data_IF_663629569560
#
_entry.id   IF_663629569560
#
_cell.length_a   1.000
_cell.length_b   1.000
_cell.length_c   1.000
_cell.angle_alpha   90.00
_cell.angle_beta   90.00
_cell.angle_gamma   90.00
#
_symmetry.space_group_name_H-M   'P 1'
#
loop_
_entity.id
_entity.type
_entity.pdbx_description
1 polymer ?
#
# COMPACT_ATOMS: atom_id res chain seq x y z
N UNK A 1 3.54 30.69 70.76
CA UNK A 1 3.47 30.40 69.27
C UNK A 1 2.73 29.03 69.19
N UNK A 2 1.42 29.07 69.03
CA UNK A 2 0.44 27.68 68.95
C UNK A 2 0.69 27.25 67.33
N UNK A 3 0.99 26.09 67.89
CA UNK A 3 1.16 25.83 66.08
C UNK A 3 0.14 24.42 65.48
N UNK A 4 -0.75 25.41 64.46
CA UNK A 4 -2.14 24.59 64.31
C UNK A 4 -1.70 23.43 63.21
N UNK A 5 -1.83 22.35 63.76
CA UNK A 5 -2.00 21.00 62.17
C UNK A 5 -2.90 21.06 61.64
N UNK A 6 -3.33 21.37 60.58
CA UNK A 6 -4.52 20.99 59.52
C UNK A 6 -3.98 19.57 59.25
N UNK A 7 -5.47 18.76 59.72
CA UNK A 7 -5.33 17.33 59.00
C UNK A 7 -6.31 17.31 57.91
N UNK A 8 -5.76 17.43 56.67
CA UNK A 8 -6.25 16.98 55.52
C UNK A 8 -6.85 15.40 55.36
N UNK A 9 -8.35 15.55 55.70
CA UNK A 9 -9.49 13.98 55.46
C UNK A 9 -9.27 13.90 53.67
N UNK A 10 -8.41 12.88 53.20
CA UNK A 10 -9.12 12.44 51.60
C UNK A 10 -9.94 11.35 51.33
N UNK A 11 -10.97 11.91 51.26
CA UNK A 11 -12.40 10.58 51.21
C UNK A 11 -12.14 10.06 49.62
N UNK A 12 -11.91 8.55 49.93
CA UNK A 12 -11.30 7.88 48.73
C UNK A 12 -13.01 7.19 48.26
N UNK A 13 -13.93 7.50 47.47
CA UNK A 13 -14.55 7.00 46.92
C UNK A 13 -14.82 5.97 45.70
N UNK A 14 -14.65 4.89 46.44
CA UNK A 14 -14.63 3.87 45.25
C UNK A 14 -15.59 3.49 44.49
N UNK A 15 -15.41 3.80 43.65
CA UNK A 15 -16.65 3.91 41.97
C UNK A 15 -16.41 2.10 41.87
N UNK A 16 -17.42 1.02 42.60
CA UNK A 16 -17.11 -0.08 41.85
C UNK A 16 -17.99 0.18 40.36
N UNK A 17 -16.99 0.03 39.05
CA UNK A 17 -17.70 -0.39 38.56
C UNK A 17 -17.98 -1.77 37.59
N UNK A 18 -19.45 -2.04 37.68
CA UNK A 18 -19.80 -3.18 37.20
C UNK A 18 -19.96 -3.81 36.03
N UNK A 19 -18.68 -4.39 35.27
CA UNK A 19 -19.27 -4.40 34.12
C UNK A 19 -19.88 -5.91 33.29
N UNK A 20 -21.18 -5.30 33.25
CA UNK A 20 -22.18 -6.01 32.85
C UNK A 20 -21.71 -6.70 31.45
N UNK A 21 -21.30 -8.02 30.83
CA UNK A 21 -21.00 -8.29 29.22
C UNK A 21 -22.68 -8.86 29.00
N UNK A 22 -23.21 -8.47 28.00
CA UNK A 22 -24.05 -9.19 27.46
C UNK A 22 -23.83 -10.27 26.66
N UNK A 23 -24.49 -11.30 27.30
CA UNK A 23 -24.51 -12.61 27.21
C UNK A 23 -25.60 -12.51 25.44
N UNK A 24 -25.04 -12.43 24.68
CA UNK A 24 -25.69 -13.27 23.48
C UNK A 24 -25.96 -14.54 23.27
N UNK A 25 -27.22 -14.76 23.48
CA UNK A 25 -27.76 -16.47 23.24
C UNK A 25 -27.63 -16.18 22.14
N UNK A 26 -26.76 -17.60 21.52
CA UNK A 26 -26.89 -17.89 20.01
C UNK A 26 -28.37 -18.55 19.96
N UNK A 27 -29.45 -18.13 19.05
CA UNK A 27 -30.06 -18.99 18.62
C UNK A 27 -30.00 -19.27 16.84
N UNK A 28 -29.55 -20.70 16.67
CA UNK A 28 -29.20 -20.48 15.32
C UNK A 28 -30.83 -20.68 14.61
N UNK A 29 -30.52 -19.89 13.61
CA UNK A 29 -31.33 -20.52 12.16
C UNK A 29 -30.37 -20.08 11.10
N UNK A 30 -30.60 -21.42 10.69
CA UNK A 30 -29.58 -21.75 8.73
C UNK A 30 -30.55 -21.30 8.00
N UNK A 31 -30.48 -19.84 7.92
CA UNK A 31 -31.34 -19.02 6.72
C UNK A 31 -31.13 -17.75 6.57
N UNK A 32 -29.78 -17.19 6.41
CA UNK A 32 -29.55 -16.04 5.74
C UNK A 32 -28.41 -16.37 4.98
N UNK A 33 -28.92 -16.53 3.20
CA UNK A 33 -28.47 -15.69 2.41
C UNK A 33 -28.72 -14.24 2.12
N UNK A 34 -27.24 -13.91 3.26
CA UNK A 34 -27.02 -12.07 2.92
C UNK A 34 -27.67 -12.12 1.89
N UNK A 35 -28.84 -10.77 1.28
CA UNK A 35 -28.64 -9.99 0.11
C UNK A 35 -27.75 -9.33 0.44
N UNK A 36 -26.28 -9.31 -0.94
CA UNK A 36 -25.35 -9.03 -1.02
C UNK A 36 -26.08 -7.33 -1.80
N UNK A 37 -26.70 -6.41 -1.40
CA UNK A 37 -27.61 -5.41 -2.18
C UNK A 37 -27.85 -4.19 -1.55
N UNK A 38 -27.12 -4.29 -0.54
CA UNK A 38 -27.46 -2.52 0.12
C UNK A 38 -25.93 -1.80 -0.08
N UNK A 39 -25.79 -0.14 -0.84
CA UNK A 39 -24.88 0.24 -1.09
C UNK A 39 -24.89 1.42 -0.20
N UNK A 40 -26.08 1.62 0.91
CA UNK A 40 -25.75 2.31 1.42
C UNK A 40 -24.05 3.08 2.22
N UNK A 41 -24.24 4.05 2.08
CA UNK A 41 -22.63 4.58 2.65
C UNK A 41 -21.29 4.00 2.47
N UNK A 42 -21.53 3.11 0.76
CA UNK A 42 -20.54 2.57 -0.29
C UNK A 42 -20.79 2.77 -1.23
N UNK A 43 -21.06 3.95 -1.94
CA UNK A 43 -21.39 4.34 -3.48
C UNK A 43 -19.84 4.60 -3.69
N UNK A 44 -19.20 4.53 -4.57
CA UNK A 44 -17.50 4.64 -5.17
C UNK A 44 -18.32 5.65 -6.56
N UNK A 45 -17.82 6.49 -7.00
CA UNK A 45 -17.37 6.85 -8.02
C UNK A 45 -16.29 6.81 -8.68
N UNK A 46 -15.59 6.50 -9.65
CA UNK A 46 -14.22 6.23 -10.29
C UNK A 46 -14.11 7.36 -11.26
N UNK A 47 -13.42 8.58 -10.70
CA UNK A 47 -13.03 9.19 -11.50
C UNK A 47 -12.12 9.23 -13.34
N UNK A 48 -13.03 9.78 -13.94
CA UNK A 48 -12.68 9.26 -15.41
C UNK A 48 -11.36 10.29 -15.41
N UNK A 49 -10.30 9.99 -15.74
CA UNK A 49 -9.00 10.52 -16.15
C UNK A 49 -8.23 10.26 -17.66
N UNK A 50 -8.04 11.23 -18.36
CA UNK A 50 -7.05 11.43 -18.90
C UNK A 50 -6.04 10.33 -19.21
N UNK A 51 -5.60 9.24 -20.12
CA UNK A 51 -5.04 8.02 -19.92
C UNK A 51 -3.16 8.48 -19.17
N UNK A 52 -3.09 9.80 -19.49
CA UNK A 52 -1.46 10.37 -19.48
C UNK A 52 -1.11 10.37 -17.95
N UNK A 53 -2.45 10.67 -17.08
CA UNK A 53 -2.11 10.27 -15.81
C UNK A 53 -2.44 8.77 -14.82
N UNK A 54 -2.66 7.64 -15.92
CA UNK A 54 -2.79 6.45 -15.77
C UNK A 54 -1.87 5.46 -16.45
N UNK A 55 -3.15 4.78 -17.78
CA UNK A 55 -2.58 3.65 -18.45
C UNK A 55 -1.45 4.00 -19.38
N UNK A 56 -1.68 5.43 -20.14
CA UNK A 56 -0.15 5.99 -20.92
C UNK A 56 1.19 5.69 -20.36
N UNK A 57 0.89 6.23 -19.00
CA UNK A 57 2.53 6.03 -17.79
C UNK A 57 2.61 4.37 -17.93
N UNK A 58 2.54 3.83 -18.18
CA UNK A 58 2.53 1.86 -18.57
C UNK A 58 3.31 1.73 -19.64
N UNK A 59 3.20 2.44 -20.86
CA UNK A 59 3.89 2.24 -21.79
C UNK A 59 5.10 2.38 -21.62
N UNK A 60 5.81 3.21 -21.05
CA UNK A 60 7.19 3.05 -21.04
C UNK A 60 8.01 2.74 -19.88
N UNK A 61 7.43 1.04 -19.69
CA UNK A 61 8.15 0.14 -18.61
C UNK A 61 9.43 0.01 -18.61
N UNK A 62 9.77 -0.09 -19.68
CA UNK A 62 11.37 -0.23 -19.47
C UNK A 62 12.18 1.19 -19.76
N UNK A 63 11.92 2.43 -19.68
CA UNK A 63 12.22 3.60 -20.41
C UNK A 63 13.20 4.35 -19.40
N UNK A 64 13.33 3.87 -18.01
CA UNK A 64 14.09 4.26 -16.90
C UNK A 64 14.97 3.97 -16.69
N UNK A 65 16.29 4.43 -17.13
CA UNK A 65 17.53 3.62 -17.02
C UNK A 65 18.13 3.10 -15.48
N UNK A 66 17.99 4.08 -14.35
CA UNK A 66 18.15 4.33 -12.99
C UNK A 66 17.24 3.21 -12.19
N UNK A 67 16.11 2.76 -12.58
CA UNK A 67 15.10 1.81 -12.44
C UNK A 67 15.43 0.80 -13.00
N UNK A 68 14.74 -0.69 -12.93
CA UNK A 68 14.89 -1.85 -13.26
C UNK A 68 13.14 -2.04 -14.23
N UNK A 69 13.65 -2.14 -15.80
CA UNK A 69 12.41 -3.00 -15.85
C UNK A 69 10.99 -3.07 -15.45
N UNK A 70 10.39 -2.84 -15.64
CA UNK A 70 8.63 -3.40 -14.99
C UNK A 70 7.53 -4.00 -15.85
N UNK A 71 8.20 -3.69 -16.80
CA UNK A 71 7.38 -4.44 -17.77
C UNK A 71 6.70 -6.11 -17.74
N UNK A 72 7.27 -6.86 -16.79
CA UNK A 72 7.23 -8.07 -16.60
C UNK A 72 5.52 -8.09 -15.76
N UNK A 73 5.69 -7.10 -15.15
CA UNK A 73 4.50 -7.15 -13.92
C UNK A 73 3.84 -6.81 -14.33
N UNK A 74 3.37 -5.73 -15.29
CA UNK A 74 2.08 -5.43 -15.93
C UNK A 74 0.74 -6.71 -16.38
N UNK A 75 1.68 -8.36 -16.74
CA UNK A 75 0.75 -9.57 -16.94
C UNK A 75 -0.53 -9.38 -15.60
N UNK A 76 -1.64 -10.09 -16.31
CA UNK A 76 -2.41 -10.50 -16.03
C UNK A 76 -3.30 -9.12 -15.22
N UNK A 77 -3.35 -8.13 -15.61
CA UNK A 77 -3.56 -6.74 -14.76
C UNK A 77 -2.88 -6.46 -14.03
N UNK A 78 -1.60 -6.28 -13.90
CA UNK A 78 -0.47 -6.01 -12.99
C UNK A 78 -0.25 -6.81 -11.84
N UNK A 79 -0.78 -8.18 -11.90
CA UNK A 79 -0.03 -9.41 -11.03
C UNK A 79 1.34 -9.88 -11.41
N UNK A 80 1.35 -9.89 -12.28
CA UNK A 80 2.28 -10.06 -13.11
C UNK A 80 2.38 -11.69 -13.50
N UNK A 81 3.37 -12.11 -14.27
CA UNK A 81 3.74 -13.38 -14.77
C UNK A 81 2.93 -13.96 -13.56
N UNK A 82 2.44 -15.42 -13.99
CA UNK A 82 2.65 -16.92 -12.83
C UNK A 82 4.20 -17.57 -12.25
N UNK A 83 3.94 -17.77 -11.34
CA UNK A 83 4.98 -18.45 -10.64
C UNK A 83 5.09 -19.74 -11.44
N UNK A 84 3.85 -20.83 -11.67
CA UNK A 84 4.37 -21.60 -12.61
C UNK A 84 2.71 -21.79 -13.28
N UNK A 85 2.71 -22.63 -14.42
CA UNK A 85 1.97 -22.89 -15.12
C UNK A 85 0.54 -23.01 -14.59
N UNK A 86 0.63 -24.17 -13.86
CA UNK A 86 -1.10 -24.84 -13.17
C UNK A 86 -0.91 -23.87 -12.31
N UNK A 87 -0.38 -22.69 -11.83
CA UNK A 87 -0.37 -22.02 -10.59
C UNK A 87 -1.93 -21.12 -11.16
N UNK A 88 -3.00 -21.13 -10.17
CA UNK A 88 -3.91 -20.15 -9.95
C UNK A 88 -4.40 -18.56 -9.18
N UNK A 89 -3.34 -19.03 -7.90
CA UNK A 89 -3.33 -18.00 -7.09
C UNK A 89 -2.02 -17.38 -7.27
N UNK A 90 -0.92 -17.66 -7.62
CA UNK A 90 0.62 -17.26 -7.19
C UNK A 90 0.85 -16.94 -8.57
N UNK A 91 1.37 -15.49 -8.53
CA UNK A 91 2.03 -14.35 -9.80
C UNK A 91 3.37 -13.76 -9.07
N UNK A 92 4.14 -13.49 -10.21
CA UNK A 92 5.24 -12.56 -9.64
C UNK A 92 4.50 -11.34 -9.56
N UNK A 93 4.60 -10.51 -8.36
CA UNK A 93 3.86 -9.39 -8.40
C UNK A 93 4.70 -8.98 -7.88
N UNK A 94 4.98 -7.30 -8.47
CA UNK A 94 5.95 -6.31 -7.68
C UNK A 94 4.79 -4.96 -7.30
N UNK A 95 5.55 -4.43 -6.02
CA UNK A 95 4.71 -3.40 -5.22
C UNK A 95 4.57 -2.35 -6.25
N UNK A 96 5.14 -2.23 -7.36
CA UNK A 96 4.92 -1.29 -7.85
C UNK A 96 3.62 -0.99 -8.71
N UNK A 97 2.93 -1.91 -8.94
CA UNK A 97 1.71 -2.52 -9.65
C UNK A 97 0.52 -2.07 -8.75
N UNK A 98 0.96 -1.57 -7.45
CA UNK A 98 -0.53 -1.49 -6.24
C UNK A 98 -1.35 -0.57 -7.14
N UNK A 99 -0.93 0.48 -7.57
CA UNK A 99 -2.25 1.44 -8.73
C UNK A 99 -3.04 0.40 -9.70
N UNK A 100 -2.25 -0.14 -10.36
CA UNK A 100 -2.97 -1.06 -11.31
C UNK A 100 -3.91 -1.86 -10.67
N UNK A 101 -3.01 -2.77 -9.98
CA UNK A 101 -4.01 -3.82 -9.27
C UNK A 101 -5.32 -3.37 -8.31
N UNK A 102 -5.22 -2.43 -8.02
CA UNK A 102 -6.36 -1.23 -6.95
C UNK A 102 -7.17 -1.02 -7.89
N UNK A 103 -7.00 -0.15 -8.97
CA UNK A 103 -7.84 0.27 -10.13
C UNK A 103 -8.38 -0.68 -11.11
N UNK A 104 -7.99 -1.99 -11.27
CA UNK A 104 -8.51 -3.27 -11.63
C UNK A 104 -9.56 -3.90 -11.14
N UNK A 105 -9.23 -3.75 -9.37
CA UNK A 105 -10.08 -4.45 -8.57
C UNK A 105 -11.44 -3.26 -8.42
N UNK A 106 -11.17 -2.20 -8.45
CA UNK A 106 -12.53 -0.97 -8.38
C UNK A 106 -12.96 -1.07 -9.38
N UNK A 107 -13.09 -1.45 -10.80
CA UNK A 107 -13.99 -1.67 -11.77
C UNK A 107 -14.46 -2.73 -11.21
N UNK A 108 -14.71 -3.32 -10.63
CA UNK A 108 -15.20 -4.57 -9.97
C UNK A 108 -15.93 -4.65 -8.91
N UNK A 109 -15.95 -3.27 -8.54
CA UNK A 109 -16.57 -3.30 -7.16
C UNK A 109 -18.16 -3.23 -7.46
N UNK A 110 -19.34 -4.10 -6.38
CA UNK A 110 -20.71 -3.94 -6.51
C UNK A 110 -21.47 -2.55 -6.55
N UNK A 111 -20.79 -1.80 -6.11
CA UNK A 111 -20.93 -0.32 -5.17
C UNK A 111 -20.69 1.00 -5.98
N UNK A 112 -20.47 0.66 -6.94
CA UNK A 112 -20.32 1.66 -8.11
C UNK A 112 -21.27 2.72 -9.22
N UNK A 113 -21.36 3.65 -8.98
CA UNK A 113 -22.07 4.96 -9.59
C UNK A 113 -21.36 5.78 -10.21
N UNK A 114 -22.16 5.99 -11.64
CA UNK A 114 -21.53 7.34 -12.57
C UNK A 114 -22.11 8.37 -12.28
N UNK A 115 -22.61 8.65 -11.49
CA UNK A 115 -22.90 10.03 -11.13
C UNK A 115 -22.15 10.17 -9.89
N UNK A 116 -21.17 11.52 -9.82
CA UNK A 116 -20.57 11.43 -8.97
C UNK A 116 -21.44 12.33 -7.26
N UNK A 117 -22.65 12.47 -7.84
CA UNK A 117 -23.08 13.20 -6.59
C UNK A 117 -23.67 12.64 -5.99
N UNK A 118 -24.25 10.57 -6.31
CA UNK A 118 -24.65 9.94 -5.42
C UNK A 118 -23.51 8.98 -4.87
N UNK A 119 -22.34 9.49 -4.82
CA UNK A 119 -21.48 8.53 -4.41
C UNK A 119 -20.78 8.98 -3.21
N UNK A 120 -20.87 8.23 -2.04
CA UNK A 120 -19.88 8.52 -0.91
C UNK A 120 -18.73 9.03 -0.80
N UNK A 121 -17.76 8.10 -1.64
CA UNK A 121 -16.52 8.44 -2.17
C UNK A 121 -16.03 8.66 -3.52
N UNK A 122 -14.98 9.32 -3.99
CA UNK A 122 -14.59 9.60 -5.55
C UNK A 122 -13.22 8.78 -5.47
N UNK A 123 -13.30 7.92 -6.12
CA UNK A 123 -11.46 7.10 -6.64
C UNK A 123 -11.15 8.15 -7.72
N UNK A 124 -9.53 8.56 -7.38
CA UNK A 124 -8.68 9.13 -8.31
C UNK A 124 -7.87 8.30 -8.96
N UNK A 125 -7.97 7.31 -10.03
CA UNK A 125 -7.03 6.39 -10.47
C UNK A 125 -5.54 6.82 -11.28
N UNK A 126 -5.14 8.22 -10.25
CA UNK A 126 -3.95 8.35 -10.63
C UNK A 126 -3.07 7.51 -10.42
N UNK A 127 -1.88 7.01 -11.42
CA UNK A 127 -1.08 5.88 -10.90
C UNK A 127 0.74 7.00 -10.45
N UNK A 128 0.16 7.46 -9.58
CA UNK A 128 1.35 8.69 -8.81
C UNK A 128 2.85 7.83 -8.63
N UNK A 129 2.80 6.84 -8.38
CA UNK A 129 3.85 5.56 -8.15
C UNK A 129 4.94 6.09 -9.31
N UNK A 130 4.11 5.40 -10.35
CA UNK A 130 4.88 5.19 -11.85
C UNK A 130 5.33 6.71 -12.41
N UNK A 131 4.44 7.65 -12.27
CA UNK A 131 4.02 9.01 -12.81
C UNK A 131 5.75 9.89 -11.67
N UNK A 132 6.07 9.31 -10.85
CA UNK A 132 7.34 9.21 -9.96
C UNK A 132 8.51 8.88 -10.68
N UNK A 133 8.24 7.79 -11.09
CA UNK A 133 9.84 7.43 -11.98
C UNK A 133 10.34 8.44 -12.66
N UNK A 134 9.97 9.29 -13.16
CA UNK A 134 10.69 10.35 -14.25
C UNK A 134 11.20 11.60 -13.43
N UNK A 135 10.66 11.84 -11.91
CA UNK A 135 11.05 12.97 -11.23
C UNK A 135 12.64 12.10 -10.18
N UNK A 136 11.80 11.37 -9.93
CA UNK A 136 13.29 9.89 -8.98
C UNK A 136 14.54 9.47 -9.40
N UNK A 137 14.27 9.35 -11.39
CA UNK A 137 15.12 8.11 -12.08
C UNK A 137 15.35 9.20 -13.15
N UNK A 138 14.32 10.08 -13.91
CA UNK A 138 14.26 10.71 -15.14
C UNK A 138 14.63 12.31 -15.17
N UNK A 139 14.63 12.41 -16.48
CA UNK A 139 14.89 14.20 -16.38
C UNK A 139 14.12 15.14 -16.07
N UNK A 140 13.01 14.65 -15.41
CA UNK A 140 12.26 15.87 -14.60
C UNK A 140 12.71 15.83 -13.22
N UNK A 141 13.66 15.44 -12.47
CA UNK A 141 14.38 15.76 -11.10
C UNK A 141 13.95 17.19 -10.95
N UNK A 142 14.52 17.94 -11.45
CA UNK A 142 14.24 19.64 -11.34
C UNK A 142 13.26 20.00 -11.14
N UNK A 143 12.03 19.02 -11.53
CA UNK A 143 10.57 19.93 -11.52
C UNK A 143 9.65 18.65 -10.58
N UNK A 144 10.30 17.89 -9.78
CA UNK A 144 9.74 17.04 -9.12
C UNK A 144 8.53 17.56 -7.59
N UNK A 145 8.91 19.01 -7.04
CA UNK A 145 7.94 19.42 -7.08
C UNK A 145 6.65 19.91 -7.73
N UNK A 146 6.25 19.60 -8.76
CA UNK A 146 5.96 19.67 -10.01
C UNK A 146 4.20 18.42 -9.89
N UNK A 147 4.93 17.24 -9.76
CA UNK A 147 4.07 16.18 -9.65
C UNK A 147 2.64 15.86 -9.11
N UNK A 148 1.74 16.18 -9.65
CA UNK A 148 0.02 16.00 -9.58
C UNK A 148 -0.80 17.72 -10.06
N UNK A 149 -0.14 18.43 -10.65
CA UNK A 149 -0.20 19.67 -10.04
C UNK A 149 -1.23 19.98 -11.94
N UNK A 150 -0.96 19.26 -12.70
CA UNK A 150 -1.42 19.21 -14.11
C UNK A 150 -3.31 18.12 -14.03
N UNK A 151 -2.86 17.34 -12.88
CA UNK A 151 -4.22 16.62 -12.26
C UNK A 151 -5.10 17.14 -11.67
N UNK A 152 -4.17 17.88 -10.38
CA UNK A 152 -5.51 19.07 -10.02
C UNK A 152 -6.31 20.06 -10.74
N UNK A 153 -5.20 20.49 -11.74
CA UNK A 153 -5.77 21.60 -12.68
C UNK A 153 -7.11 20.63 -13.74
N UNK A 154 -6.56 19.83 -14.13
CA UNK A 154 -7.65 18.46 -14.47
C UNK A 154 -9.08 18.36 -13.94
N UNK A 155 -8.79 17.67 -12.73
CA UNK A 155 -10.11 17.99 -11.80
C UNK A 155 -10.89 18.76 -11.41
N UNK A 156 -9.76 20.33 -10.96
CA UNK A 156 -10.67 21.28 -11.19
C UNK A 156 -11.41 22.05 -12.20
N UNK A 157 -11.23 21.58 -13.33
CA UNK A 157 -11.62 22.25 -14.56
C UNK A 157 -12.56 21.29 -15.36
N UNK A 158 -12.27 19.98 -15.46
CA UNK A 158 -13.58 19.13 -15.96
C UNK A 158 -14.27 18.50 -14.84
N UNK A 159 -15.44 18.39 -15.28
CA UNK A 159 -16.59 18.32 -13.95
C UNK A 159 -16.27 18.53 -12.69
N UNK A 160 -16.18 20.16 -12.34
CA UNK A 160 -15.56 20.60 -11.05
C UNK A 160 -16.64 20.61 -10.22
N UNK A 161 -17.64 20.59 -10.22
CA UNK A 161 -19.02 20.32 -9.42
C UNK A 161 -18.54 18.97 -8.12
N UNK A 162 -17.95 17.95 -8.80
CA UNK A 162 -17.23 16.89 -8.16
C UNK A 162 -16.32 16.91 -7.41
N UNK A 163 -15.08 17.96 -7.52
CA UNK A 163 -14.38 18.37 -6.88
C UNK A 163 -14.97 19.22 -5.46
N UNK A 164 -15.39 20.04 -6.11
CA UNK A 164 -15.77 21.46 -5.54
C UNK A 164 -17.36 20.92 -4.48
N UNK A 165 -17.67 19.62 -4.34
CA UNK A 165 -19.18 19.53 -3.06
C UNK A 165 -18.46 19.57 -2.02
N UNK A 166 -17.01 18.51 -1.86
CA UNK A 166 -16.50 18.38 -0.66
C UNK A 166 -15.50 18.88 -0.65
N UNK A 167 -14.59 19.76 -1.60
CA UNK A 167 -13.48 20.35 -1.66
C UNK A 167 -12.14 19.18 -1.53
N UNK A 168 -12.28 18.22 -2.18
CA UNK A 168 -11.86 16.91 -2.00
C UNK A 168 -11.18 16.31 -0.90
N UNK A 169 -12.30 16.39 0.42
CA UNK A 169 -12.18 15.53 1.27
C UNK A 169 -12.98 13.99 0.78
N UNK A 170 -13.88 13.92 0.21
CA UNK A 170 -14.39 12.79 -0.37
C UNK A 170 -13.37 11.72 -1.47
N UNK A 171 -12.23 12.15 -1.94
CA UNK A 171 -11.71 11.95 -2.74
C UNK A 171 -10.45 10.93 -2.28
N UNK A 172 -10.01 9.92 -2.63
CA UNK A 172 -9.44 9.15 -2.52
C UNK A 172 -9.02 8.85 -3.83
N UNK A 173 -6.87 8.34 -3.14
CA UNK A 173 -5.95 7.68 -4.74
C UNK A 173 -5.14 6.65 -3.85
N UNK A 174 -4.41 5.64 -4.64
CA UNK A 174 -3.65 5.05 -4.23
C UNK A 174 -2.05 5.11 -4.42
N UNK A 175 -0.99 5.15 -3.63
CA UNK A 175 0.19 5.53 -3.75
C UNK A 175 0.89 4.02 -3.94
N UNK A 176 1.89 3.41 -4.88
CA UNK A 176 2.15 2.28 -4.99
C UNK A 176 3.50 2.66 -4.81
N UNK A 177 3.83 3.65 -3.81
CA UNK A 177 5.53 3.76 -2.97
C UNK A 177 4.90 4.29 -1.26
N UNK A 178 6.42 4.68 -0.72
CA UNK A 178 6.35 4.99 0.59
C UNK A 178 5.61 6.75 0.41
N UNK A 179 5.08 7.17 1.48
CA UNK A 179 4.90 8.47 1.66
C UNK A 179 5.85 9.30 1.39
N UNK A 180 6.83 8.45 2.08
CA UNK A 180 8.20 9.65 2.04
C UNK A 180 9.03 9.55 0.18
N UNK A 181 8.83 9.26 -0.67
CA UNK A 181 8.72 9.15 -1.83
C UNK A 181 7.56 10.45 -2.49
N UNK A 182 6.65 10.76 -1.71
CA UNK A 182 6.07 12.00 -2.45
C UNK A 182 5.91 13.17 -1.10
N UNK A 183 6.75 13.04 -0.22
CA UNK A 183 6.88 14.25 1.24
C UNK A 183 8.03 15.23 0.88
N UNK A 184 8.60 15.54 -0.37
CA UNK A 184 9.89 16.23 -0.55
C UNK A 184 9.10 17.75 0.20
N UNK A 185 9.51 18.57 1.23
CA UNK A 185 9.24 19.56 1.11
C UNK A 185 9.51 20.60 0.02
N UNK A 186 8.28 21.31 -0.32
CA UNK A 186 8.02 22.58 -0.83
C UNK A 186 9.33 23.81 -0.93
N UNK A 187 9.91 24.18 -2.20
CA UNK A 187 11.00 25.08 -2.14
C UNK A 187 11.97 24.82 -1.70
N UNK A 188 12.22 23.44 -1.80
CA UNK A 188 13.90 22.81 -0.37
C UNK A 188 14.95 23.01 -1.78
N UNK A 189 15.97 23.26 -1.93
CA UNK A 189 17.31 24.26 -2.38
C UNK A 189 18.92 23.56 -1.77
N UNK A 190 19.37 22.21 -1.94
CA UNK A 190 19.07 22.01 -2.93
C UNK A 190 18.32 20.65 -2.67
N UNK A 191 17.58 19.81 -4.20
CA UNK A 191 16.11 19.23 -3.59
C UNK A 191 16.44 18.31 -2.83
N UNK A 192 15.87 17.45 -2.43
CA UNK A 192 15.73 16.35 -1.76
C UNK A 192 15.19 15.12 -2.46
N UNK A 193 15.76 13.63 -2.23
CA UNK A 193 14.74 12.44 -2.31
C UNK A 193 12.77 12.97 -2.46
N UNK A 194 12.47 12.33 -3.33
CA UNK A 194 11.07 12.31 -3.33
C UNK A 194 10.34 13.60 -4.45
N UNK A 195 8.99 13.29 -4.83
CA UNK A 195 8.05 14.62 -4.67
C UNK A 195 7.13 14.81 -3.83
N UNK A 196 7.01 15.98 -4.42
CA UNK A 196 5.88 17.20 -3.46
C UNK A 196 4.61 16.63 -3.43
N UNK A 197 4.48 15.71 -4.23
CA UNK A 197 2.69 15.43 -4.11
C UNK A 197 1.95 15.48 -2.34
N UNK A 198 2.43 15.23 -1.83
CA UNK A 198 1.88 14.67 -0.30
C UNK A 198 2.12 16.52 0.34
N UNK A 199 3.06 17.13 -0.23
CA UNK A 199 2.94 18.58 0.07
C UNK A 199 2.25 19.31 -0.51
N UNK A 200 1.67 19.01 -1.45
CA UNK A 200 0.92 20.09 -2.55
C UNK A 200 -0.17 20.75 -1.77
N UNK A 201 -0.47 21.82 -1.13
CA UNK A 201 -1.52 22.14 -0.88
C UNK A 201 -3.04 21.94 -1.18
N UNK A 202 -2.79 21.16 -3.05
CA UNK A 202 -4.31 21.38 -3.73
C UNK A 202 -4.56 19.66 -2.87
N UNK A 203 -3.92 19.00 -2.79
CA UNK A 203 -4.09 17.29 -2.46
C UNK A 203 -4.18 17.35 -0.59
N UNK A 204 -4.16 18.07 0.00
CA UNK A 204 -4.18 17.86 1.51
C UNK A 204 -5.64 17.54 2.15
N UNK A 205 -6.76 18.41 1.47
CA UNK A 205 -7.87 17.51 1.73
C UNK A 205 -8.00 16.10 1.09
N UNK A 206 -7.30 15.26 -0.12
CA UNK A 206 -7.70 13.91 -0.50
C UNK A 206 -7.01 13.20 0.44
N UNK A 207 -8.16 11.84 0.33
CA UNK A 207 -7.13 10.60 1.38
C UNK A 207 -5.84 9.57 0.30
N UNK A 208 -4.87 9.58 0.76
CA UNK A 208 -4.18 9.22 0.72
C UNK A 208 -3.88 7.63 0.73
N UNK A 209 -3.99 6.55 -0.05
CA UNK A 209 -3.92 5.24 0.60
C UNK A 209 -2.35 4.66 0.35
N UNK A 210 -1.53 4.43 0.85
CA UNK A 210 0.28 3.97 0.65
C UNK A 210 0.44 3.44 1.14
N UNK A 211 1.60 2.40 0.49
CA UNK A 211 2.53 0.86 0.96
C UNK A 211 2.65 1.62 2.85
N UNK A 212 3.20 2.87 2.84
CA UNK A 212 4.12 3.22 3.98
C UNK A 212 3.40 4.65 4.86
N UNK A 213 2.85 4.99 5.25
CA UNK A 213 2.13 6.17 5.49
C UNK A 213 3.13 6.54 6.60
N UNK A 214 3.23 8.36 6.50
CA UNK A 214 3.88 8.96 7.46
C UNK A 214 2.82 8.88 8.91
N UNK A 215 3.89 9.28 10.16
CA UNK A 215 2.97 9.24 11.67
C UNK A 215 2.28 10.12 11.82
N UNK A 216 2.24 11.64 11.36
CA UNK A 216 1.58 12.99 11.71
C UNK A 216 0.35 13.35 10.51
N UNK A 217 0.50 13.28 9.09
CA UNK A 217 -0.51 13.32 8.15
C UNK A 217 -1.81 12.92 7.94
N UNK A 218 -2.71 13.32 8.89
CA UNK A 218 -4.61 12.78 8.66
C UNK A 218 -4.46 12.25 7.40
N UNK A 219 -4.26 12.91 5.94
CA UNK A 219 -4.65 12.43 4.77
C UNK A 219 -4.05 10.54 4.44
N UNK A 220 -3.12 10.42 4.96
CA UNK A 220 -2.42 9.05 4.98
C UNK A 220 -2.72 8.17 5.51
N UNK A 221 -3.28 7.00 4.61
CA UNK A 221 -3.62 5.86 5.12
C UNK A 221 -3.45 4.82 4.71
N UNK A 222 -1.90 3.66 5.98
CA UNK A 222 -1.36 2.79 5.21
C UNK A 222 -2.48 1.29 4.60
N UNK A 223 -1.82 0.83 3.41
CA UNK A 223 -2.67 -0.51 3.25
C UNK A 223 -1.01 -0.74 2.62
N UNK A 224 -1.70 -2.55 2.88
CA UNK A 224 -0.28 -3.73 2.57
C UNK A 224 -0.15 -3.61 1.39
N UNK A 225 1.29 -3.65 1.19
CA UNK A 225 2.39 -3.68 -0.17
C UNK A 225 1.06 -5.56 -0.78
N UNK A 226 0.87 -5.13 -2.16
CA UNK A 226 0.78 -6.31 -2.90
C UNK A 226 1.36 -7.65 -2.75
N UNK A 227 1.08 -8.73 -2.43
CA UNK A 227 1.78 -9.99 -2.23
C UNK A 227 1.26 -10.55 -3.99
N UNK A 228 2.59 -11.73 -3.65
CA UNK A 228 2.66 -12.72 -4.47
C UNK A 228 0.88 -13.92 -4.77
N UNK A 229 0.71 -13.50 -3.50
CA UNK A 229 -0.86 -14.33 -3.69
C UNK A 229 -2.27 -13.70 -4.28
N UNK A 230 -2.43 -14.43 -5.04
CA UNK A 230 -3.81 -13.55 -5.85
C UNK A 230 -5.63 -14.66 -5.48
N UNK A 231 -5.65 -15.74 -4.73
CA UNK A 231 -6.59 -16.42 -5.18
C UNK A 231 -7.88 -15.45 -5.78
N UNK A 232 -7.95 -16.83 -7.11
CA UNK A 232 -8.93 -15.83 -8.42
C UNK A 232 -11.13 -15.98 -7.46
N UNK A 233 -11.04 -16.33 -6.25
CA UNK A 233 -12.17 -16.19 -5.71
C UNK A 233 -12.16 -16.22 -4.10
N UNK A 234 -13.17 -16.18 -3.21
CA UNK A 234 -13.15 -16.16 -1.83
C UNK A 234 -13.09 -17.29 -1.08
N UNK A 235 -13.39 -18.38 -1.96
CA UNK A 235 -13.62 -19.83 -1.38
C UNK A 235 -12.10 -20.88 -1.67
N UNK A 236 -11.34 -19.92 -2.14
CA UNK A 236 -9.98 -20.98 -2.60
C UNK A 236 -8.92 -19.75 -1.80
N UNK A 237 -9.02 -18.46 -1.23
CA UNK A 237 -9.04 -18.18 -0.23
C UNK A 237 -9.12 -18.71 1.05
N UNK A 238 -10.28 -19.15 1.19
CA UNK A 238 -10.67 -19.50 2.26
C UNK A 238 -10.10 -21.25 2.43
N UNK A 239 -10.14 -21.83 1.75
CA UNK A 239 -9.63 -23.46 1.89
C UNK A 239 -7.56 -23.04 2.02
N UNK A 240 -7.19 -21.83 1.35
CA UNK A 240 -5.84 -21.65 1.27
C UNK A 240 -5.59 -21.52 2.83
N UNK A 241 -6.29 -20.64 3.65
CA UNK A 241 -6.23 -20.39 5.18
C UNK A 241 -7.07 -21.13 5.88
N UNK A 242 -7.50 -22.06 5.31
CA UNK A 242 -7.79 -23.12 6.21
C UNK A 242 -6.70 -24.32 6.12
N UNK A 243 -6.25 -24.47 5.31
CA UNK A 243 -5.17 -25.21 5.12
C UNK A 243 -3.84 -24.78 5.86
N UNK A 244 -3.33 -23.98 5.49
CA UNK A 244 -2.48 -23.16 6.59
C UNK A 244 -2.87 -22.89 8.18
N UNK A 245 -3.89 -22.96 8.30
CA UNK A 245 -4.17 -22.94 10.19
C UNK A 245 -4.29 -24.02 11.01
N UNK A 246 -4.34 -25.08 9.71
CA UNK A 246 -4.14 -26.87 10.44
C UNK A 246 -2.80 -27.03 10.16
N UNK A 247 -1.76 -26.80 9.33
CA UNK A 247 -0.47 -27.26 9.70
C UNK A 247 0.09 -27.36 10.84
N UNK A 248 0.95 -28.21 11.40
CA UNK A 248 1.91 -28.22 12.49
C UNK A 248 2.74 -27.50 12.14
N UNK A 249 3.28 -26.39 12.85
CA UNK A 249 4.58 -25.54 13.01
C UNK A 249 4.81 -25.34 14.06
N UNK A 250 6.11 -26.32 13.63
CA UNK A 250 7.31 -26.74 14.95
C UNK A 250 7.95 -25.58 15.14
N UNK A 251 8.35 -24.59 14.10
CA UNK A 251 9.24 -23.54 13.98
C UNK A 251 8.75 -22.03 13.41
N UNK A 252 8.59 -21.02 14.07
CA UNK A 252 8.18 -19.57 13.43
C UNK A 252 9.57 -18.94 12.50
N UNK A 253 9.08 -19.20 10.67
CA UNK A 253 9.88 -18.25 10.06
C UNK A 253 9.60 -17.00 9.72
N UNK A 254 10.14 -15.79 9.89
CA UNK A 254 9.48 -14.66 9.34
C UNK A 254 10.76 -14.06 8.13
N UNK A 255 10.47 -13.97 6.81
CA UNK A 255 11.46 -13.46 6.04
C UNK A 255 10.70 -11.64 5.87
N UNK A 256 12.11 -11.08 6.53
CA UNK A 256 11.31 -9.71 6.24
C UNK A 256 12.60 -9.12 5.12
N UNK A 257 12.31 -8.99 4.44
CA UNK A 257 12.92 -8.10 3.52
C UNK A 257 14.03 -8.66 2.00
N UNK A 258 13.71 -8.07 1.17
CA UNK A 258 15.02 -8.20 0.22
C UNK A 258 16.33 -7.02 0.14
N UNK A 259 17.29 -7.61 -0.01
CA UNK A 259 18.47 -7.17 0.34
C UNK A 259 18.52 -5.29 -0.13
N UNK A 260 19.33 -4.68 0.92
CA UNK A 260 20.15 -3.22 0.82
C UNK A 260 21.56 -3.40 1.40
N UNK A 261 22.39 -3.37 1.16
CA UNK A 261 23.80 -2.60 1.94
C UNK A 261 23.69 -1.41 2.48
N UNK A 262 23.35 -1.51 3.77
CA UNK A 262 23.28 -0.17 4.98
C UNK A 262 24.41 0.08 5.45
N UNK A 263 24.94 1.08 5.21
CA UNK A 263 26.41 1.46 5.63
C UNK A 263 26.39 0.78 7.34
N UNK A 264 25.40 1.28 8.21
CA UNK A 264 25.59 0.90 9.79
C UNK A 264 24.74 -0.58 9.96
N UNK A 265 25.30 -1.33 11.22
CA UNK A 265 24.73 -2.20 11.79
C UNK A 265 23.48 -2.45 11.71
N UNK A 266 22.57 -2.97 11.38
CA UNK A 266 21.09 -3.22 11.31
C UNK A 266 20.96 -4.41 11.76
N UNK A 267 19.41 -5.01 12.10
CA UNK A 267 18.93 -6.23 12.68
C UNK A 267 18.90 -7.16 11.05
N UNK A 268 18.08 -6.24 10.50
CA UNK A 268 18.07 -6.71 8.84
C UNK A 268 19.75 -7.29 7.99
N UNK A 269 20.72 -6.56 8.44
CA UNK A 269 22.12 -6.89 8.11
C UNK A 269 22.34 -8.13 8.71
N UNK A 270 22.44 -8.17 10.54
CA UNK A 270 22.67 -9.33 11.12
C UNK A 270 21.93 -10.81 10.55
N UNK A 271 20.44 -10.62 10.28
CA UNK A 271 20.09 -11.63 9.67
C UNK A 271 20.81 -12.11 8.36
N UNK A 272 20.31 -11.34 7.66
CA UNK A 272 21.15 -11.63 6.52
C UNK A 272 22.66 -12.34 6.48
N UNK A 273 23.47 -12.06 7.17
CA UNK A 273 24.74 -12.38 7.20
C UNK A 273 25.06 -13.58 7.79
N UNK A 274 23.79 -14.06 8.75
CA UNK A 274 23.46 -15.30 9.80
C UNK A 274 23.00 -16.61 8.46
N UNK A 275 22.25 -16.01 7.71
CA UNK A 275 21.75 -16.94 6.26
C UNK A 275 22.87 -17.15 5.20
N UNK A 276 23.47 -16.09 5.18
CA UNK A 276 24.91 -16.48 4.09
C UNK A 276 25.62 -17.23 4.94
N UNK A 277 26.25 -17.15 6.29
CA UNK A 277 26.97 -17.81 6.61
C UNK A 277 26.42 -19.22 6.95
N UNK A 278 25.44 -19.47 6.88
CA UNK A 278 24.82 -21.26 7.06
C UNK A 278 24.91 -21.77 5.42
N UNK A 279 24.67 -20.67 4.41
CA UNK A 279 24.75 -21.42 3.08
C UNK A 279 26.31 -21.43 3.06
N UNK A 280 27.28 -20.35 3.20
CA UNK A 280 29.08 -21.11 3.04
C UNK A 280 29.34 -22.47 3.45
N UNK A 281 28.67 -22.82 4.49
CA UNK A 281 28.81 -24.03 5.02
C UNK A 281 28.20 -25.17 4.65
N UNK A 282 27.74 -24.87 3.61
CA UNK A 282 27.22 -25.87 2.62
C UNK A 282 27.25 -25.50 1.22
N UNK A 283 27.72 -24.71 0.60
CA UNK A 283 28.58 -24.86 -0.60
C UNK A 283 29.78 -24.43 -0.71
N UNK A 284 30.37 -25.50 -0.28
CA UNK A 284 31.76 -25.65 -0.77
C UNK A 284 31.79 -26.87 -1.91
N UNK A 285 31.73 -26.00 -3.36
CA UNK A 285 31.69 -26.64 -4.73
C UNK A 285 30.87 -25.74 -5.74
N UNK A 286 31.43 -24.79 -6.18
CA UNK A 286 30.39 -24.12 -7.28
C UNK A 286 29.82 -23.15 -7.03
N UNK A 287 29.50 -21.63 -7.57
CA UNK A 287 30.21 -21.33 -8.76
C UNK A 287 30.46 -19.61 -8.82
N UNK A 288 31.66 -19.20 -9.28
CA UNK A 288 31.68 -17.89 -9.71
C UNK A 288 30.52 -16.92 -10.76
N UNK A 289 30.63 -16.08 -10.60
CA UNK A 289 29.64 -15.07 -11.41
C UNK A 289 28.47 -14.27 -10.26
N UNK A 290 28.47 -13.69 -9.50
CA UNK A 290 27.23 -12.76 -9.44
C UNK A 290 27.68 -11.30 -9.41
N UNK A 291 27.43 -10.55 -10.45
CA UNK A 291 27.56 -9.25 -10.82
C UNK A 291 26.87 -8.06 -9.94
N UNK A 292 27.38 -7.08 -9.41
CA UNK A 292 27.01 -5.84 -8.50
C UNK A 292 25.87 -5.41 -9.51
N UNK A 293 24.57 -5.26 -8.97
CA UNK A 293 23.47 -4.22 -9.27
C UNK A 293 23.10 -3.68 -7.97
N UNK A 294 23.59 -2.36 -8.40
CA UNK A 294 22.59 -1.14 -7.57
C UNK A 294 20.79 -1.42 -6.94
N UNK A 295 20.83 -0.47 -5.87
CA UNK A 295 19.26 -0.38 -4.87
C UNK A 295 18.39 -0.68 -5.93
N UNK A 296 18.03 -1.89 -5.53
CA UNK A 296 16.68 -2.33 -6.80
C UNK A 296 16.35 -3.48 -5.81
N UNK A 297 14.96 -3.59 -5.67
CA UNK A 297 14.75 -4.45 -4.67
C UNK A 297 14.34 -5.90 -5.11
N UNK A 298 15.84 -6.94 -5.17
CA UNK A 298 15.68 -8.07 -6.10
C UNK A 298 15.78 -9.34 -4.67
N UNK A 299 14.62 -9.73 -4.48
CA UNK A 299 14.56 -10.47 -3.66
C UNK A 299 14.74 -11.75 -3.91
N UNK A 300 16.03 -12.10 -3.09
CA UNK A 300 15.87 -13.98 -3.47
C UNK A 300 14.88 -14.59 -2.58
N UNK A 301 14.20 -15.27 -3.28
CA UNK A 301 13.50 -16.39 -2.56
C UNK A 301 14.13 -17.65 -2.92
N UNK A 302 14.20 -18.39 -1.15
CA UNK A 302 14.61 -19.32 -1.30
C UNK A 302 12.94 -20.20 -1.07
N UNK A 303 12.77 -21.26 -1.80
CA UNK A 303 11.64 -22.23 -2.13
C UNK A 303 12.17 -23.16 -0.78
N UNK A 304 11.91 -22.72 0.49
CA UNK A 304 11.49 -23.98 1.59
C UNK A 304 10.44 -24.22 1.63
N UNK A 305 10.42 -25.34 0.69
CA UNK A 305 9.24 -26.60 1.08
C UNK A 305 9.08 -27.05 2.38
N UNK A 306 7.91 -26.95 2.95
CA UNK A 306 7.79 -27.76 4.55
C UNK A 306 6.95 -28.96 3.32
#
# INVERSE_FOLDING_TARGET
>A
MASNKSTLLILFFSISITIQFPTKTSSTNPDHQQSDSDCTNRWIHIRRLPPVFNLDLLSNCSGYPLFYDFCPYLANHGLGQKTHNLSHSWYRTDPLMLELIFHRRMLEYPCLTADPQAADAIYVPYYAGIDALRYLYGPDYNSSSEQGLNLFEFLTTDSPESWNRKMGHDHFMVLARPAWDFSQPLGNNPLLWGTSLLELPQFYNVTALTVEARAWPWQEHAVPYPTSFHPPNLSLLESWVQRVRRSRRTTLMMFAGGGGVGRNPTIRRSIRNECENNTMNKNVTNVNNVGMYGSGVGGFSKHVTL
#
